data_IF_311123792799
#
_entry.id   IF_311123792799
#
_cell.length_a   1.000
_cell.length_b   1.000
_cell.length_c   1.000
_cell.angle_alpha   90.00
_cell.angle_beta   90.00
_cell.angle_gamma   90.00
#
_symmetry.space_group_name_H-M   'P 1'
#
loop_
_entity.id
_entity.type
_entity.pdbx_description
1 polymer ?
#
# COMPACT_ATOMS: atom_id res chain seq x y z
N UNK A 1 0.47 -31.62 23.63
CA UNK A 1 1.86 -30.87 23.61
C UNK A 1 1.87 -31.33 21.56
N UNK A 2 1.53 -30.54 20.73
CA UNK A 2 2.19 -30.54 19.24
C UNK A 2 2.90 -29.39 19.02
N UNK A 3 4.24 -29.78 19.03
CA UNK A 3 5.60 -28.88 18.96
C UNK A 3 5.28 -28.71 16.87
N UNK A 4 5.21 -27.73 16.78
CA UNK A 4 5.15 -26.64 15.46
C UNK A 4 6.34 -26.64 15.07
N UNK A 5 7.67 -27.58 14.53
CA UNK A 5 9.12 -27.50 13.91
C UNK A 5 8.55 -25.93 12.66
N UNK A 6 8.94 -25.15 12.49
CA UNK A 6 9.40 -24.02 11.26
C UNK A 6 10.21 -23.77 10.95
N UNK A 7 11.10 -24.18 9.91
CA UNK A 7 12.46 -24.02 9.59
C UNK A 7 12.88 -22.74 9.50
N UNK A 8 14.15 -22.18 10.59
CA UNK A 8 14.72 -21.10 9.87
C UNK A 8 15.84 -21.47 8.68
N UNK A 9 15.87 -20.86 7.84
CA UNK A 9 17.26 -20.40 6.95
C UNK A 9 16.40 -19.55 6.11
N UNK A 10 17.04 -18.09 6.06
CA UNK A 10 17.46 -17.77 4.73
C UNK A 10 18.57 -17.14 4.97
N UNK A 11 19.82 -17.27 3.72
CA UNK A 11 21.03 -16.79 4.04
C UNK A 11 21.21 -15.29 3.09
N UNK A 12 21.84 -14.85 3.38
CA UNK A 12 22.06 -13.39 2.84
C UNK A 12 22.81 -13.42 1.98
N UNK A 13 22.58 -13.59 0.24
CA UNK A 13 23.83 -13.44 -0.66
C UNK A 13 23.93 -12.02 -0.88
N UNK A 14 25.50 -11.59 -0.34
CA UNK A 14 26.45 -10.21 -0.65
C UNK A 14 26.89 -10.30 -2.26
N UNK A 15 26.28 -9.16 -2.45
CA UNK A 15 26.86 -8.51 -4.03
C UNK A 15 26.86 -7.07 -4.33
N UNK A 16 27.75 -6.50 -4.05
CA UNK A 16 28.23 -5.02 -4.88
C UNK A 16 27.24 -4.08 -4.11
N UNK A 17 28.20 -2.73 -3.79
CA UNK A 17 27.99 -1.34 -3.33
C UNK A 17 26.77 -0.64 -4.29
N UNK A 18 25.48 -0.40 -3.64
CA UNK A 18 25.18 0.97 -4.25
C UNK A 18 24.07 1.36 -2.81
N UNK A 19 24.80 1.83 -1.72
CA UNK A 19 24.61 2.28 -0.53
C UNK A 19 22.84 3.58 -0.55
N UNK A 20 22.38 3.04 -1.41
CA UNK A 20 21.03 3.89 -1.29
C UNK A 20 19.55 3.26 -1.57
N UNK A 21 19.93 1.72 -2.31
CA UNK A 21 18.55 1.12 -1.83
C UNK A 21 18.52 0.79 -0.35
N UNK A 22 18.22 1.55 0.10
CA UNK A 22 17.55 1.55 1.70
C UNK A 22 17.52 -0.12 2.09
N UNK A 23 18.05 -0.82 1.88
CA UNK A 23 17.96 -2.68 2.86
C UNK A 23 16.62 -2.77 1.88
N UNK A 24 17.55 -3.53 1.16
CA UNK A 24 16.76 -4.86 0.52
C UNK A 24 15.36 -5.19 0.93
N UNK A 25 14.07 -4.48 0.83
CA UNK A 25 13.00 -4.79 1.58
C UNK A 25 12.23 -6.39 0.97
N UNK A 26 12.58 -7.22 2.23
CA UNK A 26 12.47 -8.49 1.48
C UNK A 26 11.08 -8.38 1.27
N UNK A 27 10.56 -8.94 0.38
CA UNK A 27 9.06 -8.78 -0.38
C UNK A 27 8.38 -9.93 0.18
N UNK A 28 7.49 -9.49 0.97
CA UNK A 28 6.52 -10.66 1.46
C UNK A 28 5.72 -11.14 0.23
N UNK A 29 5.61 -12.82 0.09
CA UNK A 29 4.88 -13.14 -0.70
C UNK A 29 3.21 -12.88 -0.75
N UNK A 30 2.97 -12.91 -1.62
CA UNK A 30 1.43 -12.25 -1.77
C UNK A 30 0.62 -12.66 -0.70
N UNK A 31 0.54 -13.81 -0.46
CA UNK A 31 -0.69 -14.19 0.28
C UNK A 31 -0.41 -13.42 1.93
N UNK A 32 0.88 -13.52 2.55
CA UNK A 32 1.77 -12.96 3.69
C UNK A 32 0.99 -11.37 3.62
N UNK A 33 1.63 -10.75 2.67
CA UNK A 33 0.97 -9.38 2.34
C UNK A 33 -0.14 -9.15 2.58
N UNK A 34 -1.02 -9.86 1.76
CA UNK A 34 -2.49 -9.60 1.39
C UNK A 34 -3.04 -10.04 2.96
N UNK A 35 -2.54 -10.72 3.82
CA UNK A 35 -2.94 -11.10 5.22
C UNK A 35 -2.63 -9.92 6.01
N UNK A 36 -1.36 -9.17 5.86
CA UNK A 36 -0.60 -8.09 6.24
C UNK A 36 -1.43 -6.90 6.49
N UNK A 37 -2.09 -6.32 5.19
CA UNK A 37 -2.91 -5.33 4.81
C UNK A 37 -4.10 -5.22 5.34
N UNK A 38 -4.87 -6.56 4.98
CA UNK A 38 -5.89 -6.92 6.00
C UNK A 38 -6.27 -6.91 7.48
N UNK A 39 -4.83 -6.47 8.48
CA UNK A 39 -4.92 -6.69 9.46
C UNK A 39 -4.31 -5.28 9.94
N UNK A 40 -3.98 -4.58 9.23
CA UNK A 40 -3.47 -3.12 9.54
C UNK A 40 -4.70 -2.36 8.81
N UNK A 41 -4.96 -2.58 8.46
CA UNK A 41 -7.17 -2.07 8.08
C UNK A 41 -7.58 -2.33 9.40
N UNK A 42 -7.75 -3.17 10.15
CA UNK A 42 -8.38 -3.75 11.24
C UNK A 42 -8.10 -2.69 12.45
N UNK A 43 -6.94 -2.04 11.95
CA UNK A 43 -6.05 -1.60 13.83
C UNK A 43 -6.17 -0.07 13.31
N UNK A 44 -5.67 0.51 11.77
CA UNK A 44 -5.53 1.59 11.26
C UNK A 44 -6.26 2.94 10.69
N UNK A 45 -7.65 1.78 10.32
CA UNK A 45 -8.77 2.63 9.79
C UNK A 45 -9.49 2.18 10.40
N UNK A 46 -10.85 3.54 10.49
CA UNK A 46 -11.93 3.32 10.92
C UNK A 46 -12.90 2.89 10.08
N UNK A 47 -13.97 2.26 10.59
CA UNK A 47 -15.14 1.27 9.57
C UNK A 47 -15.78 1.68 8.69
N UNK A 48 -15.72 2.55 8.36
CA UNK A 48 -16.36 3.35 6.84
C UNK A 48 -15.13 3.25 5.94
N UNK A 49 -14.19 3.75 6.46
CA UNK A 49 -12.39 3.15 5.20
C UNK A 49 -12.28 1.74 5.22
N UNK A 50 -12.53 1.23 5.90
CA UNK A 50 -12.26 0.03 5.83
C UNK A 50 -13.20 -1.00 4.89
N UNK A 51 -14.37 -0.71 4.85
CA UNK A 51 -15.16 -1.28 4.01
C UNK A 51 -14.81 -1.32 2.67
N UNK A 52 -14.38 0.14 2.29
CA UNK A 52 -14.15 0.26 0.88
C UNK A 52 -12.20 0.09 0.53
N UNK A 53 -11.88 0.01 1.86
CA UNK A 53 -10.26 -0.17 1.54
C UNK A 53 -10.39 -2.69 1.37
N UNK A 54 -10.75 -2.49 2.83
CA UNK A 54 -10.61 -4.31 2.61
C UNK A 54 -12.09 -4.89 0.86
N UNK A 55 -12.51 -3.90 0.70
CA UNK A 55 -13.13 -4.23 -0.99
C UNK A 55 -12.51 -4.11 -1.96
N UNK A 56 -11.57 -3.14 -1.76
CA UNK A 56 -10.60 -3.03 -3.05
C UNK A 56 -9.29 -4.04 -2.75
N UNK A 57 -8.76 -3.97 -1.77
CA UNK A 57 -7.42 -4.89 -1.21
C UNK A 57 -7.38 -6.33 -2.38
N UNK A 58 -8.93 -6.81 -2.18
CA UNK A 58 -9.33 -7.90 -2.18
C UNK A 58 -9.75 -8.11 -3.64
N UNK A 59 -10.19 -7.14 -4.12
CA UNK A 59 -10.45 -6.86 -5.91
C UNK A 59 -9.26 -7.25 -6.48
N UNK A 60 -8.24 -6.05 -6.12
CA UNK A 60 -7.06 -6.34 -6.90
C UNK A 60 -6.18 -7.40 -6.80
N UNK A 61 -5.77 -7.91 -5.86
CA UNK A 61 -5.20 -9.35 -5.45
C UNK A 61 -6.10 -10.60 -6.36
N UNK A 62 -7.23 -10.39 -6.57
CA UNK A 62 -8.01 -11.30 -7.12
C UNK A 62 -7.57 -10.97 -8.74
N UNK A 63 -7.55 -9.80 -9.06
CA UNK A 63 -7.18 -9.82 -10.43
C UNK A 63 -6.23 -9.68 -10.83
N UNK A 64 -4.87 -9.62 -9.79
CA UNK A 64 -3.22 -9.92 -10.29
C UNK A 64 -3.12 -11.31 -9.84
N UNK A 65 -3.93 -12.21 -10.07
CA UNK A 65 -3.48 -13.77 -9.50
C UNK A 65 -2.49 -14.54 -10.66
N UNK A 66 -3.23 -14.14 -11.94
CA UNK A 66 -2.67 -14.92 -12.87
C UNK A 66 -1.56 -13.91 -13.75
N UNK A 67 -1.22 -12.51 -12.75
CA UNK A 67 -0.04 -12.02 -13.57
C UNK A 67 1.40 -12.88 -13.66
N UNK A 68 2.02 -13.28 -14.70
CA UNK A 68 3.48 -13.98 -14.47
C UNK A 68 4.66 -13.25 -15.22
N UNK A 69 4.08 -11.79 -15.40
CA UNK A 69 5.42 -11.22 -15.44
C UNK A 69 6.07 -10.64 -14.88
N UNK A 70 7.35 -11.25 -14.27
CA UNK A 70 7.85 -10.72 -12.83
C UNK A 70 8.01 -9.23 -12.50
N UNK A 71 8.13 -8.52 -13.43
CA UNK A 71 8.31 -6.73 -13.09
C UNK A 71 6.94 -6.38 -12.35
N UNK A 72 6.05 -7.27 -12.91
CA UNK A 72 4.93 -6.38 -12.55
C UNK A 72 4.63 -6.76 -11.24
N UNK A 73 4.80 -8.25 -10.92
CA UNK A 73 4.59 -8.86 -9.33
C UNK A 73 5.29 -8.81 -8.39
N UNK A 74 6.75 -7.86 -9.12
CA UNK A 74 7.94 -7.38 -7.96
C UNK A 74 6.98 -5.64 -7.38
N UNK A 75 6.39 -4.85 -8.90
CA UNK A 75 6.18 -3.80 -8.70
C UNK A 75 5.03 -3.71 -7.90
N UNK A 76 3.93 -4.84 -8.23
CA UNK A 76 3.05 -4.84 -7.12
C UNK A 76 2.97 -5.13 -5.89
N UNK A 77 3.80 -6.30 -5.34
CA UNK A 77 4.12 -6.57 -4.08
C UNK A 77 4.91 -4.98 -3.36
N UNK A 78 5.79 -4.42 -3.72
CA UNK A 78 6.71 -3.37 -3.55
C UNK A 78 5.91 -2.63 -3.34
N UNK A 79 4.60 -1.42 -3.84
CA UNK A 79 3.88 -0.67 -4.11
C UNK A 79 2.77 -1.02 -2.72
N UNK A 80 2.19 -1.93 -3.00
CA UNK A 80 1.26 -2.91 -1.33
C UNK A 80 2.01 -2.90 0.06
N UNK A 81 3.45 -3.44 0.08
CA UNK A 81 4.46 -2.75 1.42
C UNK A 81 4.56 -2.01 1.67
N UNK A 82 5.06 -0.90 0.78
CA UNK A 82 5.26 0.22 1.22
C UNK A 82 3.42 0.87 1.76
N UNK A 83 2.57 0.34 1.00
CA UNK A 83 1.13 1.07 1.49
C UNK A 83 1.25 0.54 3.18
N UNK A 84 1.39 -0.69 2.87
CA UNK A 84 1.02 -1.27 4.85
C UNK A 84 2.21 -0.70 5.51
N UNK A 85 3.42 -0.69 4.76
CA UNK A 85 4.31 0.12 6.10
C UNK A 85 3.98 1.01 6.39
N UNK A 86 3.76 2.45 5.51
CA UNK A 86 2.96 3.96 5.61
C UNK A 86 1.93 3.84 6.31
N UNK A 87 0.90 2.95 6.40
CA UNK A 87 -0.44 2.78 7.33
C UNK A 87 0.10 2.16 8.41
N UNK A 88 0.78 1.10 8.67
CA UNK A 88 1.35 1.12 10.23
C UNK A 88 1.99 2.03 11.08
N UNK A 89 3.11 3.01 9.89
CA UNK A 89 4.04 3.85 10.80
C UNK A 89 2.65 5.84 10.93
N UNK A 90 1.47 5.58 10.56
CA UNK A 90 1.14 6.74 10.97
C UNK A 90 1.52 7.62 10.05
N UNK A 91 2.30 7.45 9.10
CA UNK A 91 2.91 8.77 7.95
C UNK A 91 2.53 8.80 7.01
N UNK A 92 0.97 8.30 7.21
CA UNK A 92 -0.01 8.73 5.92
C UNK A 92 -0.73 9.72 5.60
N UNK A 93 -0.67 9.89 7.40
CA UNK A 93 -1.45 11.60 8.04
C UNK A 93 -1.01 13.05 7.33
N UNK A 94 -1.38 13.50 7.10
CA UNK A 94 -0.16 15.49 6.85
C UNK A 94 0.47 15.20 5.34
N UNK A 95 0.80 14.31 4.60
CA UNK A 95 1.70 13.94 3.57
C UNK A 95 0.68 14.61 2.51
N UNK A 96 2.04 15.30 1.57
CA UNK A 96 1.49 16.02 0.58
C UNK A 96 1.90 15.25 -0.84
N UNK A 97 0.33 15.28 -1.59
CA UNK A 97 1.24 14.82 -2.67
C UNK A 97 2.13 15.12 -3.85
N UNK A 98 3.04 13.78 -4.01
CA UNK A 98 4.11 14.20 -4.61
C UNK A 98 3.88 14.55 -5.81
N UNK A 99 4.85 15.88 -6.36
CA UNK A 99 4.65 16.31 -7.30
C UNK A 99 5.06 15.69 -8.57
N UNK A 100 6.22 14.49 -8.80
CA UNK A 100 6.37 13.64 -9.41
C UNK A 100 5.20 12.62 -9.99
N UNK A 101 4.30 12.44 -9.12
CA UNK A 101 2.95 11.61 -9.60
C UNK A 101 1.95 12.80 -9.97
N UNK A 102 2.21 13.80 -9.48
CA UNK A 102 0.66 14.70 -10.71
C UNK A 102 1.42 15.21 -12.02
N UNK A 103 2.60 15.13 -12.28
CA UNK A 103 3.44 15.62 -13.53
C UNK A 103 2.84 13.95 -14.55
N UNK A 104 2.50 12.80 -13.75
CA UNK A 104 2.46 12.16 -14.73
C UNK A 104 0.93 11.35 -14.61
N UNK A 105 -0.07 12.18 -14.11
CA UNK A 105 -1.41 12.48 -14.56
C UNK A 105 -1.83 12.90 -15.29
N UNK A 106 -2.85 12.74 -16.51
CA UNK A 106 -3.62 12.77 -17.51
C UNK A 106 -4.64 14.19 -16.65
N UNK A 107 -4.93 14.82 -17.46
CA UNK A 107 -5.94 16.37 -17.66
C UNK A 107 -7.04 15.90 -16.77
N UNK A 108 -7.09 14.53 -17.23
CA UNK A 108 -8.94 14.08 -16.52
C UNK A 108 -8.35 13.66 -15.23
N UNK A 109 -7.50 13.02 -15.01
CA UNK A 109 -7.57 12.32 -13.49
C UNK A 109 -6.86 13.72 -12.47
N UNK A 110 -6.01 14.76 -13.33
CA UNK A 110 -6.06 16.02 -12.37
C UNK A 110 -7.59 16.79 -12.08
N UNK A 111 -8.41 16.87 -13.14
CA UNK A 111 -9.68 17.63 -13.05
C UNK A 111 -10.48 16.33 -12.15
N UNK A 112 -10.51 15.14 -11.91
CA UNK A 112 -11.33 14.44 -10.78
C UNK A 112 -10.25 14.73 -9.24
N UNK A 113 -8.93 15.10 -9.20
CA UNK A 113 -8.63 15.62 -8.29
C UNK A 113 -8.36 16.25 -7.59
N UNK A 114 -9.06 16.97 -8.33
CA UNK A 114 -8.87 18.76 -8.08
C UNK A 114 -11.04 18.94 -7.49
N UNK A 115 -11.47 18.13 -8.47
CA UNK A 115 -13.00 18.28 -7.83
C UNK A 115 -12.85 17.23 -6.22
N UNK A 116 -12.62 16.31 -6.08
CA UNK A 116 -12.27 15.80 -4.57
C UNK A 116 -11.85 16.91 -3.90
N UNK A 117 -10.94 17.07 -3.96
CA UNK A 117 -10.02 18.32 -3.05
C UNK A 117 -10.91 19.50 -2.53
N UNK A 118 -12.08 19.76 -3.70
CA UNK A 118 -12.93 20.84 -3.39
C UNK A 118 -14.56 20.22 -2.59
N UNK A 119 -14.63 19.22 -2.87
CA UNK A 119 -15.85 18.15 -2.25
C UNK A 119 -15.19 18.08 -0.49
N UNK A 120 -14.25 17.78 -0.46
CA UNK A 120 -13.58 17.43 0.88
C UNK A 120 -13.48 18.81 1.77
N UNK A 121 -12.65 20.08 1.23
CA UNK A 121 -12.56 21.35 1.78
C UNK A 121 -14.11 21.98 2.00
N UNK A 122 -15.51 21.53 1.16
CA UNK A 122 -16.48 22.11 1.39
C UNK A 122 -17.19 21.27 2.37
N UNK A 123 -16.92 20.18 2.81
CA UNK A 123 -17.58 19.09 3.49
C UNK A 123 -17.52 20.02 5.06
N UNK A 124 -16.35 20.01 5.45
CA UNK A 124 -15.40 20.55 6.22
C UNK A 124 -15.69 21.85 7.12
N UNK A 125 -16.55 22.42 5.72
CA UNK A 125 -17.01 24.11 6.40
C UNK A 125 -18.91 24.21 6.40
N UNK A 126 -19.18 23.12 6.53
CA UNK A 126 -20.81 22.91 6.52
C UNK A 126 -20.69 22.39 8.08
N UNK A 127 -20.44 22.51 9.29
CA UNK A 127 -20.52 21.82 10.54
C UNK A 127 -20.82 22.26 11.89
N UNK A 128 -21.21 23.76 11.31
CA UNK A 128 -21.68 24.21 11.97
C UNK A 128 -22.94 25.35 11.55
N UNK A 129 -24.09 25.19 11.56
CA UNK A 129 -25.59 25.80 11.76
C UNK A 129 -26.43 24.79 12.11
#
# INVERSE_FOLDING_TARGET
>A
MRVFTRLLYATPASMGSASSLSEALALLPPIPLYRRILRVHRKKLDPEMRILGDSYVKSEFRAHRSTENPLHIIGFLTEWQLYAQKLEGDSWIGEKLDKGKLDKMSDQQLGQLYELMQTIKNKDGQGDE
#
